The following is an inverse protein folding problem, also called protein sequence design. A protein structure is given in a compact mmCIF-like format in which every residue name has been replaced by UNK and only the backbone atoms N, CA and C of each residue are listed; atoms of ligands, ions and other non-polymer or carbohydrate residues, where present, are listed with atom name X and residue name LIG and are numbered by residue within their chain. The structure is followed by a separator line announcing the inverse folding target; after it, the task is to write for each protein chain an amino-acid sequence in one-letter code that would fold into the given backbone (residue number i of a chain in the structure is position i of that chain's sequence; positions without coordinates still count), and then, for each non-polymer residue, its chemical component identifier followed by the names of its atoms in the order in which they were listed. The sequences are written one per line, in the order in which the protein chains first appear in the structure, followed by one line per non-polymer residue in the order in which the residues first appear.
data_IF_192556182242
#
_entry.id   IF_192556182242
#
_cell.length_a   1.000
_cell.length_b   1.000
_cell.length_c   1.000
_cell.angle_alpha   90.00
_cell.angle_beta   90.00
_cell.angle_gamma   90.00
#
_symmetry.space_group_name_H-M   'P 1'
#
loop_
_entity.id
_entity.type
_entity.pdbx_description
1 polymer ?
2 non-polymer ?
3 water ?
#
# COMPACT_ATOMS: atom_id res chain seq x y z
N UNK A 4 -18.67 7.67 1.03
CA UNK A 4 -17.86 8.20 2.16
C UNK A 4 -16.58 8.92 1.73
N UNK A 5 -16.02 8.49 0.61
CA UNK A 5 -14.74 9.02 0.09
C UNK A 5 -14.76 8.77 -1.43
N UNK A 6 -13.64 9.10 -2.10
CA UNK A 6 -13.61 9.14 -3.55
C UNK A 6 -13.67 7.75 -4.20
N UNK A 7 -13.11 6.75 -3.55
CA UNK A 7 -13.05 5.42 -4.17
C UNK A 7 -14.06 4.55 -3.45
N UNK A 8 -14.91 3.82 -4.18
CA UNK A 8 -15.93 2.99 -3.48
C UNK A 8 -15.41 1.69 -2.93
N UNK A 9 -14.50 1.05 -3.64
CA UNK A 9 -13.97 -0.22 -3.22
C UNK A 9 -12.73 -0.54 -4.02
N UNK A 10 -12.01 -1.54 -3.53
CA UNK A 10 -10.72 -1.84 -4.07
C UNK A 10 -10.63 -3.32 -4.34
N UNK A 11 -9.94 -3.68 -5.42
CA UNK A 11 -9.65 -5.08 -5.72
C UNK A 11 -8.14 -5.20 -5.73
N UNK A 12 -7.58 -6.06 -4.87
CA UNK A 12 -6.11 -6.25 -4.81
C UNK A 12 -5.84 -7.57 -5.48
N UNK A 13 -5.13 -7.49 -6.59
CA UNK A 13 -4.80 -8.66 -7.36
C UNK A 13 -3.78 -9.49 -6.58
N UNK A 14 -3.79 -10.79 -6.76
CA UNK A 14 -2.92 -11.61 -5.88
C UNK A 14 -1.43 -11.31 -6.00
N UNK A 15 -0.96 -10.93 -7.18
CA UNK A 15 0.45 -10.69 -7.32
C UNK A 15 0.87 -9.42 -6.53
N UNK A 16 0.01 -8.41 -6.53
CA UNK A 16 0.24 -7.23 -5.73
C UNK A 16 0.26 -7.56 -4.22
N UNK A 17 -0.76 -8.27 -3.76
CA UNK A 17 -0.82 -8.59 -2.35
C UNK A 17 0.42 -9.35 -1.93
N UNK A 18 0.83 -10.28 -2.79
CA UNK A 18 2.02 -11.06 -2.51
C UNK A 18 3.24 -10.19 -2.33
N UNK A 19 3.41 -9.23 -3.23
CA UNK A 19 4.57 -8.33 -3.18
C UNK A 19 4.55 -7.45 -1.92
N UNK A 20 3.36 -6.95 -1.54
CA UNK A 20 3.31 -6.15 -0.36
C UNK A 20 3.64 -6.98 0.88
N UNK A 21 3.02 -8.14 0.96
CA UNK A 21 3.20 -8.97 2.12
C UNK A 21 4.63 -9.46 2.23
N UNK A 22 5.23 -9.83 1.11
CA UNK A 22 6.63 -10.30 1.17
C UNK A 22 7.53 -9.19 1.70
N UNK A 23 7.34 -7.99 1.20
CA UNK A 23 8.13 -6.90 1.71
C UNK A 23 7.94 -6.69 3.20
N UNK A 24 6.67 -6.55 3.60
CA UNK A 24 6.36 -6.26 4.97
C UNK A 24 6.85 -7.38 5.89
N UNK A 25 6.56 -8.61 5.52
CA UNK A 25 6.87 -9.77 6.39
C UNK A 25 8.38 -10.02 6.46
N UNK A 26 9.15 -9.58 5.43
CA UNK A 26 10.61 -9.77 5.39
C UNK A 26 11.31 -8.74 6.23
N UNK A 27 10.58 -7.77 6.78
CA UNK A 27 11.16 -6.60 7.39
C UNK A 27 10.48 -6.21 8.68
N UNK A 28 10.41 -7.13 9.63
CA UNK A 28 9.57 -6.97 10.81
C UNK A 28 10.07 -5.97 11.84
N UNK A 29 11.29 -5.46 11.68
CA UNK A 29 11.83 -4.44 12.53
C UNK A 29 11.56 -3.03 12.01
N UNK A 30 10.93 -2.94 10.85
CA UNK A 30 10.85 -1.68 10.12
C UNK A 30 9.42 -1.43 9.62
N UNK A 31 9.03 -0.17 9.62
CA UNK A 31 7.75 0.23 9.02
C UNK A 31 7.92 0.51 7.52
N UNK A 32 7.99 -0.58 6.74
CA UNK A 32 8.30 -0.44 5.33
C UNK A 32 7.17 0.13 4.52
N UNK A 33 7.49 0.62 3.33
CA UNK A 33 6.54 1.29 2.47
C UNK A 33 6.83 1.05 1.03
N UNK A 34 5.87 1.27 0.17
CA UNK A 34 6.05 1.24 -1.26
C UNK A 34 4.84 1.77 -1.94
N UNK A 35 4.78 1.68 -3.26
CA UNK A 35 3.70 2.22 -4.07
C UNK A 35 2.83 1.12 -4.59
N UNK A 36 1.55 1.46 -4.73
CA UNK A 36 0.60 0.61 -5.38
C UNK A 36 0.39 1.03 -6.80
N UNK A 37 0.38 0.05 -7.71
CA UNK A 37 0.30 0.27 -9.13
C UNK A 37 -0.99 -0.40 -9.64
N UNK A 38 -1.75 0.32 -10.46
CA UNK A 38 -3.02 -0.25 -10.93
C UNK A 38 -3.76 0.73 -11.78
N UNK A 39 -5.09 0.63 -11.72
CA UNK A 39 -5.95 1.51 -12.48
C UNK A 39 -7.37 1.49 -11.88
N UNK A 40 -8.12 2.54 -12.15
CA UNK A 40 -9.50 2.51 -11.83
C UNK A 40 -10.29 1.85 -12.95
N UNK A 41 -11.41 1.27 -12.56
CA UNK A 41 -12.42 0.84 -13.50
C UNK A 41 -13.71 1.30 -12.83
N UNK A 42 -14.09 2.53 -13.18
CA UNK A 42 -15.19 3.21 -12.53
C UNK A 42 -14.91 3.55 -11.08
N UNK A 43 -15.78 3.06 -10.23
CA UNK A 43 -15.65 3.22 -8.80
C UNK A 43 -14.78 2.15 -8.16
N UNK A 44 -14.35 1.15 -8.94
CA UNK A 44 -13.45 0.12 -8.42
C UNK A 44 -12.01 0.48 -8.72
N UNK A 45 -11.21 0.51 -7.68
CA UNK A 45 -9.81 0.76 -7.85
C UNK A 45 -9.10 -0.59 -7.81
N UNK A 46 -8.40 -0.89 -8.91
CA UNK A 46 -7.69 -2.14 -9.05
C UNK A 46 -6.22 -1.93 -8.72
N UNK A 47 -5.75 -2.77 -7.82
CA UNK A 47 -4.32 -2.81 -7.47
C UNK A 47 -3.70 -4.04 -8.11
N UNK A 48 -2.94 -3.78 -9.17
CA UNK A 48 -2.34 -4.84 -9.99
C UNK A 48 -0.96 -5.21 -9.56
N UNK A 49 -0.23 -4.27 -8.95
CA UNK A 49 1.19 -4.51 -8.67
C UNK A 49 1.60 -3.58 -7.57
N UNK A 50 2.82 -3.74 -7.07
CA UNK A 50 3.38 -2.89 -6.09
C UNK A 50 4.86 -2.77 -6.41
N UNK A 51 5.42 -1.63 -6.09
CA UNK A 51 6.86 -1.39 -6.26
C UNK A 51 7.38 -0.71 -5.03
N UNK A 52 8.67 -0.77 -4.81
CA UNK A 52 9.27 -0.03 -3.76
C UNK A 52 10.72 0.26 -4.11
N UNK A 53 11.25 1.29 -3.46
CA UNK A 53 12.68 1.55 -3.50
C UNK A 53 13.37 1.15 -2.24
N UNK A 54 12.64 0.66 -1.26
CA UNK A 54 13.22 0.22 -0.02
C UNK A 54 13.83 -1.16 -0.13
N UNK A 55 14.73 -1.35 0.82
CA UNK A 55 15.34 -2.62 1.12
C UNK A 55 14.35 -3.52 1.86
N UNK A 56 14.54 -4.78 1.59
CA UNK A 56 13.92 -5.88 2.31
C UNK A 56 14.85 -6.32 3.40
N UNK A 57 14.30 -6.73 4.50
CA UNK A 57 15.04 -7.22 5.63
C UNK A 57 15.78 -6.19 6.45
N UNK A 58 16.85 -6.66 7.08
CA UNK A 58 17.70 -5.81 7.91
C UNK A 58 18.61 -5.07 6.95
N UNK A 59 18.57 -3.72 6.98
CA UNK A 59 19.26 -2.89 5.98
C UNK A 59 20.77 -3.04 5.86
N UNK A 64 19.09 5.64 2.56
CA UNK A 64 19.52 6.67 1.66
C UNK A 64 18.42 6.97 0.63
N UNK A 65 17.90 8.20 0.64
CA UNK A 65 16.93 8.63 -0.37
C UNK A 65 17.44 8.35 -1.80
N UNK A 66 18.75 8.54 -2.00
CA UNK A 66 19.33 8.37 -3.33
C UNK A 66 19.22 6.89 -3.80
N UNK A 67 19.23 5.95 -2.85
CA UNK A 67 19.06 4.56 -3.23
C UNK A 67 17.57 4.22 -3.39
N UNK A 68 16.73 4.81 -2.54
CA UNK A 68 15.29 4.61 -2.65
C UNK A 68 14.78 5.12 -3.99
N UNK A 69 15.25 6.30 -4.38
CA UNK A 69 14.84 6.83 -5.67
C UNK A 69 15.28 5.96 -6.84
N UNK A 70 16.54 5.53 -6.81
CA UNK A 70 17.02 4.72 -7.93
C UNK A 70 16.24 3.43 -8.07
N UNK A 71 16.06 2.78 -6.94
CA UNK A 71 15.43 1.48 -6.93
C UNK A 71 13.96 1.58 -7.38
N UNK A 72 13.25 2.58 -6.86
CA UNK A 72 11.85 2.69 -7.27
C UNK A 72 11.75 3.12 -8.72
N UNK A 73 12.70 3.94 -9.20
CA UNK A 73 12.70 4.31 -10.61
C UNK A 73 12.95 3.09 -11.49
N UNK A 74 13.84 2.21 -11.04
CA UNK A 74 14.13 1.00 -11.79
C UNK A 74 12.89 0.13 -11.85
N UNK A 75 12.24 -0.04 -10.70
CA UNK A 75 11.01 -0.83 -10.70
C UNK A 75 9.92 -0.21 -11.58
N UNK A 76 9.75 1.10 -11.46
CA UNK A 76 8.76 1.76 -12.29
C UNK A 76 9.03 1.65 -13.77
N UNK A 77 10.31 1.64 -14.12
CA UNK A 77 10.66 1.54 -15.55
C UNK A 77 10.22 0.24 -16.15
N UNK A 78 10.05 -0.77 -15.30
CA UNK A 78 9.61 -2.10 -15.79
C UNK A 78 8.12 -2.33 -15.66
N UNK A 79 7.41 -1.34 -15.11
CA UNK A 79 5.96 -1.47 -14.89
C UNK A 79 5.17 -1.33 -16.13
N UNK A 80 3.96 -1.85 -16.06
CA UNK A 80 3.07 -1.84 -17.20
C UNK A 80 2.71 -0.41 -17.53
N UNK A 81 2.84 -0.01 -18.79
CA UNK A 81 2.55 1.35 -19.24
C UNK A 81 1.04 1.67 -19.23
N UNK A 82 0.18 0.67 -19.09
CA UNK A 82 -1.28 0.90 -19.03
C UNK A 82 -1.67 1.09 -17.55
N UNK A 83 -0.73 0.98 -16.61
CA UNK A 83 -1.05 1.15 -15.20
C UNK A 83 -0.36 2.36 -14.65
N UNK A 84 -0.77 2.81 -13.47
CA UNK A 84 -0.29 3.99 -12.87
C UNK A 84 -0.32 3.96 -11.31
N UNK A 85 0.19 4.97 -10.63
CA UNK A 85 0.25 4.94 -9.18
C UNK A 85 -1.15 5.16 -8.63
N UNK A 86 -1.61 4.22 -7.80
CA UNK A 86 -2.95 4.30 -7.22
C UNK A 86 -2.92 4.33 -5.71
N UNK A 87 -1.76 4.47 -5.09
CA UNK A 87 -1.67 4.56 -3.68
C UNK A 87 -0.36 4.06 -3.16
N UNK A 88 -0.32 3.71 -1.89
CA UNK A 88 0.87 3.26 -1.21
C UNK A 88 0.56 2.29 -0.17
N UNK A 89 1.54 1.54 0.30
CA UNK A 89 1.39 0.69 1.43
C UNK A 89 2.34 1.06 2.53
N UNK A 90 2.01 0.70 3.73
CA UNK A 90 2.80 0.99 4.90
C UNK A 90 2.61 -0.13 5.86
N UNK A 91 3.69 -0.75 6.32
CA UNK A 91 3.59 -1.78 7.36
C UNK A 91 3.79 -1.15 8.72
N UNK A 92 3.02 -1.65 9.69
CA UNK A 92 3.12 -1.20 11.07
C UNK A 92 3.20 -2.44 11.95
N UNK A 93 4.34 -3.16 11.93
CA UNK A 93 4.48 -4.37 12.72
C UNK A 93 4.16 -4.17 14.21
N UNK A 94 3.22 -4.98 14.66
CA UNK A 94 2.79 -4.99 16.06
C UNK A 94 1.91 -3.85 16.52
N UNK A 95 1.49 -2.98 15.60
CA UNK A 95 0.75 -1.80 15.99
C UNK A 95 -0.67 -1.87 15.56
N UNK A 96 -1.06 -2.95 14.89
CA UNK A 96 -2.42 -2.99 14.45
C UNK A 96 -2.60 -1.95 13.38
N UNK A 97 -3.81 -1.92 12.90
CA UNK A 97 -4.02 -1.38 11.61
C UNK A 97 -4.86 -0.12 11.65
N UNK A 98 -4.19 0.98 11.55
CA UNK A 98 -4.83 2.26 11.43
C UNK A 98 -3.84 3.22 10.77
N UNK A 99 -4.31 4.36 10.30
CA UNK A 99 -3.40 5.39 9.83
C UNK A 99 -2.99 6.22 10.98
N UNK A 100 -1.69 6.31 11.18
CA UNK A 100 -1.16 7.26 12.08
C UNK A 100 -1.44 8.70 11.63
N UNK A 101 -1.23 9.65 12.57
CA UNK A 101 -1.33 11.05 12.16
C UNK A 101 -0.41 11.36 10.97
N UNK A 102 0.81 10.82 10.99
CA UNK A 102 1.75 10.98 9.88
C UNK A 102 1.19 10.38 8.59
N UNK A 103 0.67 9.18 8.73
CA UNK A 103 0.08 8.50 7.58
C UNK A 103 -1.10 9.27 6.97
N UNK A 104 -1.89 9.92 7.83
CA UNK A 104 -3.02 10.71 7.34
C UNK A 104 -2.53 11.86 6.47
N UNK A 105 -1.49 12.53 6.96
CA UNK A 105 -0.87 13.60 6.21
C UNK A 105 -0.36 13.08 4.87
N UNK A 106 0.32 11.95 4.89
CA UNK A 106 0.83 11.36 3.67
C UNK A 106 -0.31 11.02 2.70
N UNK A 107 -1.36 10.39 3.26
CA UNK A 107 -2.49 10.01 2.40
C UNK A 107 -3.18 11.23 1.79
N UNK A 108 -3.27 12.31 2.57
CA UNK A 108 -3.84 13.50 2.02
C UNK A 108 -2.99 14.02 0.83
N UNK A 109 -1.68 13.89 0.98
CA UNK A 109 -0.76 14.28 -0.10
C UNK A 109 -0.92 13.38 -1.30
N UNK A 110 -1.09 12.08 -1.08
CA UNK A 110 -1.36 11.19 -2.20
C UNK A 110 -2.65 11.57 -2.93
N UNK A 111 -3.69 11.85 -2.13
CA UNK A 111 -4.97 12.19 -2.75
C UNK A 111 -4.95 13.50 -3.53
N UNK A 112 -4.08 14.42 -3.15
CA UNK A 112 -3.89 15.64 -3.90
C UNK A 112 -3.23 15.34 -5.25
N UNK A 113 -2.42 14.29 -5.33
CA UNK A 113 -1.93 13.81 -6.64
C UNK A 113 -2.96 12.99 -7.51
N UNK A 114 -3.86 12.21 -6.88
CA UNK A 114 -4.74 11.33 -7.57
C UNK A 114 -5.89 11.08 -6.60
N UNK A 115 -7.08 11.57 -6.94
CA UNK A 115 -8.13 11.64 -5.93
C UNK A 115 -8.59 10.26 -5.50
N UNK A 116 -8.37 9.22 -6.33
CA UNK A 116 -8.79 7.89 -5.96
C UNK A 116 -7.70 7.08 -5.23
N UNK A 117 -6.53 7.71 -4.91
CA UNK A 117 -5.42 7.05 -4.21
C UNK A 117 -5.86 6.45 -2.92
N UNK A 118 -5.28 5.32 -2.51
CA UNK A 118 -5.58 4.65 -1.27
C UNK A 118 -4.31 4.28 -0.50
N UNK A 119 -4.45 4.05 0.78
CA UNK A 119 -3.42 3.65 1.69
C UNK A 119 -3.65 2.27 2.22
N UNK A 120 -2.80 1.31 1.86
CA UNK A 120 -2.89 -0.05 2.38
C UNK A 120 -1.99 -0.13 3.59
N UNK A 121 -2.55 -0.37 4.78
CA UNK A 121 -1.80 -0.55 6.00
C UNK A 121 -1.85 -2.00 6.37
N UNK A 122 -0.67 -2.56 6.68
CA UNK A 122 -0.55 -3.96 7.02
C UNK A 122 0.23 -4.12 8.30
N UNK A 123 -0.24 -5.02 9.15
CA UNK A 123 0.53 -5.41 10.32
C UNK A 123 0.81 -6.87 10.05
N UNK A 124 2.07 -7.19 9.64
CA UNK A 124 2.35 -8.51 9.14
C UNK A 124 2.82 -9.49 10.27
N UNK A 125 2.88 -9.06 11.53
CA UNK A 125 3.47 -9.89 12.61
C UNK A 125 2.80 -11.24 12.67
N UNK A 126 1.48 -11.25 12.69
CA UNK A 126 0.76 -12.54 12.87
C UNK A 126 0.94 -13.39 11.64
N UNK A 127 0.90 -12.81 10.47
CA UNK A 127 1.17 -13.57 9.22
C UNK A 127 2.57 -14.16 9.31
N UNK A 128 3.55 -13.39 9.76
CA UNK A 128 4.89 -13.94 9.80
C UNK A 128 5.03 -15.07 10.80
N UNK A 129 4.24 -15.03 11.88
CA UNK A 129 4.24 -16.09 12.90
C UNK A 129 3.58 -17.35 12.39
N UNK A 130 2.40 -17.21 11.81
CA UNK A 130 1.53 -18.36 11.51
C UNK A 130 1.77 -18.89 10.08
N UNK A 131 2.31 -18.01 9.25
CA UNK A 131 2.47 -18.24 7.81
C UNK A 131 1.15 -18.45 7.06
N UNK A 132 0.05 -18.01 7.67
CA UNK A 132 -1.26 -18.10 6.98
C UNK A 132 -1.75 -16.71 6.57
N UNK A 133 -2.05 -16.51 5.28
CA UNK A 133 -2.66 -15.26 4.83
C UNK A 133 -3.90 -14.85 5.65
N UNK A 134 -4.65 -15.81 6.17
CA UNK A 134 -5.84 -15.50 6.96
C UNK A 134 -5.47 -14.81 8.27
N UNK A 135 -4.18 -14.86 8.65
CA UNK A 135 -3.69 -14.13 9.81
C UNK A 135 -3.21 -12.75 9.45
N UNK A 136 -3.27 -12.42 8.16
CA UNK A 136 -2.85 -11.07 7.75
C UNK A 136 -3.79 -10.02 8.31
N UNK A 137 -3.25 -8.94 8.79
CA UNK A 137 -4.01 -7.85 9.34
C UNK A 137 -3.77 -6.71 8.38
N UNK A 138 -4.81 -6.26 7.68
CA UNK A 138 -4.66 -5.13 6.79
C UNK A 138 -5.97 -4.43 6.55
N UNK A 139 -5.88 -3.17 6.20
CA UNK A 139 -7.04 -2.41 5.76
C UNK A 139 -6.57 -1.48 4.68
N UNK A 140 -7.50 -0.98 3.89
CA UNK A 140 -7.22 -0.02 2.86
C UNK A 140 -8.04 1.24 3.18
N UNK A 141 -7.38 2.38 3.28
CA UNK A 141 -7.96 3.61 3.74
C UNK A 141 -7.93 4.72 2.73
N UNK A 142 -8.87 5.64 2.89
CA UNK A 142 -8.76 6.98 2.27
C UNK A 142 -9.22 7.97 3.28
N UNK A 143 -8.98 9.24 2.98
CA UNK A 143 -9.37 10.33 3.85
C UNK A 143 -10.52 11.05 3.13
N UNK A 144 -11.60 11.23 3.87
CA UNK A 144 -12.78 11.96 3.33
C UNK A 144 -12.52 13.47 3.31
N UNK A 145 -13.39 14.23 2.59
CA UNK A 145 -13.19 15.69 2.52
C UNK A 145 -13.13 16.32 3.90
N UNK A 146 -13.99 15.83 4.78
CA UNK A 146 -14.09 16.41 6.11
C UNK A 146 -13.02 15.81 7.06
N UNK A 147 -12.14 14.96 6.53
CA UNK A 147 -10.94 14.55 7.22
C UNK A 147 -11.01 13.29 8.02
N UNK A 148 -12.06 12.49 7.83
CA UNK A 148 -12.17 11.21 8.49
C UNK A 148 -11.42 10.12 7.73
N UNK A 149 -10.93 9.17 8.50
CA UNK A 149 -10.33 7.97 7.93
C UNK A 149 -11.41 7.00 7.60
N UNK A 150 -11.46 6.60 6.34
CA UNK A 150 -12.48 5.71 5.82
C UNK A 150 -11.84 4.38 5.42
N UNK A 151 -12.35 3.25 5.89
CA UNK A 151 -11.89 1.92 5.54
C UNK A 151 -12.72 1.39 4.39
N UNK A 152 -12.07 1.05 3.29
CA UNK A 152 -12.73 0.68 2.07
C UNK A 152 -12.93 -0.80 1.99
N UNK A 153 -14.03 -1.23 1.36
CA UNK A 153 -14.19 -2.65 1.03
C UNK A 153 -13.08 -3.11 0.11
N UNK A 154 -12.59 -4.32 0.38
CA UNK A 154 -11.51 -4.91 -0.40
C UNK A 154 -11.91 -6.33 -0.81
N UNK A 155 -11.76 -6.62 -2.09
CA UNK A 155 -11.76 -8.00 -2.57
C UNK A 155 -10.39 -8.42 -3.14
X LIG B 1 -13.58 2.71 -17.15
X LIG B 1 -13.93 4.02 -17.75
X LIG B 1 -14.61 2.31 -16.15
X LIG B 1 -13.52 1.67 -18.21
X LIG B 1 -12.24 2.82 -16.50
X LIG C 1 -5.30 -20.22 5.61
X LIG C 1 -6.27 -20.53 4.55
X LIG C 1 -5.98 -20.48 6.91
X LIG C 1 -4.86 -18.79 5.43
X LIG C 1 -4.12 -21.13 5.50
#
# INVERSE_FOLDING_TARGET
GHMASATARVRIYPLALAKVVKHAASSLQREVAGLLVGKSAGKVLEIWDAVTGEQYGTPAYVQLDEMVMAKVAEELSKSDKNLYIVGWYHSHPGLDVFLSPTDIDTQKRYQAMFSKAVALVVDPVDYAKTRRISSLKFKVFQISKEGRVVSLPVS
SO4 S O1 O2 O3 O4
SO4 S O1 O2 O3 O4
#
